data_IF_570794999451
#
_entry.id   IF_570794999451
#
_cell.length_a   1.000
_cell.length_b   1.000
_cell.length_c   1.000
_cell.angle_alpha   90.00
_cell.angle_beta   90.00
_cell.angle_gamma   90.00
#
_symmetry.space_group_name_H-M   'P 1'
#
loop_
_entity.id
_entity.type
_entity.pdbx_description
1 polymer ?
#
# COMPACT_ATOMS: atom_id res chain seq x y z
N UNK A 1 -9.74 -7.96 2.24
CA UNK A 1 -8.40 -8.92 1.68
C UNK A 1 -8.98 -9.82 1.24
N UNK A 2 -9.68 -10.95 1.34
CA UNK A 2 -9.98 -11.64 0.47
C UNK A 2 -10.30 -11.88 -0.92
N UNK A 3 -11.10 -10.93 -1.18
CA UNK A 3 -11.28 -10.29 -2.63
C UNK A 3 -9.92 -9.90 -3.36
N UNK A 4 -9.02 -9.43 -2.88
CA UNK A 4 -7.91 -9.23 -3.84
C UNK A 4 -7.14 -10.90 -4.08
N UNK A 5 -6.52 -11.17 -3.07
CA UNK A 5 -5.89 -12.53 -3.32
C UNK A 5 -6.41 -13.45 -3.84
N UNK A 6 -7.88 -13.56 -3.74
CA UNK A 6 -8.81 -14.35 -4.97
C UNK A 6 -8.58 -13.82 -6.15
N UNK A 7 -8.72 -12.80 -6.46
CA UNK A 7 -8.31 -12.17 -7.75
C UNK A 7 -7.03 -12.19 -8.25
N UNK A 8 -5.74 -12.24 -7.82
CA UNK A 8 -4.82 -12.81 -7.52
C UNK A 8 -4.78 -14.36 -7.96
N UNK A 9 -5.40 -14.97 -7.44
CA UNK A 9 -5.18 -16.75 -7.88
C UNK A 9 -6.35 -16.94 -8.33
N UNK A 10 -6.82 -16.24 -9.39
CA UNK A 10 -7.40 -16.65 -10.36
C UNK A 10 -6.39 -16.71 -11.86
N UNK A 11 -6.89 -18.00 -12.57
CA UNK A 11 -5.43 -18.02 -13.58
C UNK A 11 -5.69 -16.96 -14.33
N UNK A 12 -4.54 -16.32 -14.87
CA UNK A 12 -4.04 -15.28 -15.83
C UNK A 12 -4.24 -15.74 -17.40
N UNK A 13 -5.03 -15.02 -18.16
CA UNK A 13 -5.09 -15.38 -19.63
C UNK A 13 -4.43 -14.13 -20.39
N UNK A 14 -4.15 -12.50 -19.68
CA UNK A 14 -3.60 -11.75 -20.16
C UNK A 14 -1.59 -11.94 -19.74
N UNK A 15 -1.10 -11.46 -20.92
CA UNK A 15 0.65 -11.63 -20.95
C UNK A 15 1.03 -10.57 -19.04
N UNK A 16 0.14 -9.80 -18.82
CA UNK A 16 0.22 -8.56 -17.83
C UNK A 16 -0.29 -8.50 -17.09
N UNK A 17 -0.33 -8.95 -15.31
CA UNK A 17 -1.50 -8.84 -14.36
C UNK A 17 -1.01 -7.24 -13.76
N UNK A 18 -1.60 -6.37 -13.77
CA UNK A 18 -1.65 -5.07 -13.31
C UNK A 18 -2.81 -4.92 -11.94
N UNK A 19 -2.29 -4.70 -11.00
CA UNK A 19 -3.34 -4.90 -9.35
C UNK A 19 -3.00 -3.17 -9.17
N UNK A 20 -3.67 -2.96 -8.27
CA UNK A 20 -4.13 -1.77 -8.00
C UNK A 20 -3.64 -1.83 -6.12
N UNK A 21 -2.76 -1.60 -5.74
CA UNK A 21 -1.59 -1.55 -4.54
C UNK A 21 -1.29 -3.08 -4.42
N UNK A 22 -0.86 -3.07 -3.31
CA UNK A 22 -0.47 -4.62 -3.23
C UNK A 22 -0.99 -5.00 -1.06
N UNK A 23 -0.81 -6.63 -0.90
CA UNK A 23 -0.74 -6.64 0.32
C UNK A 23 0.22 -6.05 1.37
N UNK A 24 1.93 -5.91 0.83
CA UNK A 24 2.67 -5.12 1.08
C UNK A 24 2.37 -3.98 1.64
N UNK A 25 1.62 -2.80 0.97
CA UNK A 25 1.45 -1.35 0.76
C UNK A 25 0.24 -1.28 1.73
N UNK A 26 -0.61 -2.27 1.91
CA UNK A 26 -1.55 -2.87 3.28
C UNK A 26 -0.86 -2.28 4.69
N UNK A 27 0.27 -3.44 4.89
CA UNK A 27 1.12 -3.67 5.69
C UNK A 27 1.98 -2.46 6.19
N UNK A 28 2.50 -1.79 5.24
CA UNK A 28 3.77 -0.87 5.24
C UNK A 28 3.73 0.59 5.58
N UNK A 29 2.06 0.66 4.47
CA UNK A 29 1.48 1.95 4.85
C UNK A 29 0.41 2.08 6.07
N UNK A 30 -0.45 1.69 5.56
CA UNK A 30 -1.63 1.49 6.37
C UNK A 30 -2.10 1.14 7.62
N UNK A 31 -1.32 -0.16 7.66
CA UNK A 31 -1.74 -0.72 9.10
C UNK A 31 -0.31 -0.13 9.71
N UNK A 32 0.42 0.15 9.45
CA UNK A 32 1.50 0.94 10.30
C UNK A 32 1.09 1.97 10.44
N UNK A 33 0.54 3.24 9.81
CA UNK A 33 -0.09 4.33 9.78
C UNK A 33 -0.80 4.33 11.12
N UNK A 34 -1.57 3.27 11.40
CA UNK A 34 -2.47 3.08 12.71
C UNK A 34 -1.86 2.73 13.40
N UNK A 35 -1.22 1.80 13.30
CA UNK A 35 0.27 1.75 14.62
C UNK A 35 1.07 2.70 14.56
N UNK A 36 1.44 3.89 14.12
CA UNK A 36 1.75 5.18 14.76
C UNK A 36 0.80 5.87 15.25
N UNK A 37 -0.62 5.68 15.06
CA UNK A 37 -1.32 6.85 15.67
C UNK A 37 -2.10 5.98 16.76
N UNK A 38 -2.00 5.27 17.21
CA UNK A 38 -2.25 4.46 18.52
C UNK A 38 -4.06 3.63 17.93
N UNK A 39 -4.08 3.11 16.65
CA UNK A 39 -5.53 3.18 15.89
C UNK A 39 -5.13 1.62 16.27
N UNK A 40 -4.47 0.77 16.47
CA UNK A 40 -4.33 -0.64 16.32
C UNK A 40 -3.69 -1.07 17.45
N UNK A 41 -3.58 -1.88 18.04
CA UNK A 41 -3.40 -2.85 19.61
C UNK A 41 -2.11 -3.54 19.19
N UNK A 42 -1.14 -3.78 20.06
CA UNK A 42 0.07 -4.55 19.59
C UNK A 42 -0.34 -5.93 19.47
N UNK A 43 -1.60 -6.49 19.98
CA UNK A 43 -1.98 -7.90 20.16
C UNK A 43 -3.06 -7.90 18.71
N UNK A 44 -3.81 -7.14 18.43
CA UNK A 44 -4.21 -6.79 16.96
C UNK A 44 -2.88 -6.68 15.53
N UNK A 45 -1.94 -6.23 15.94
CA UNK A 45 -0.66 -6.14 14.86
C UNK A 45 -0.07 -7.65 14.82
N UNK A 46 -0.12 -7.61 15.69
CA UNK A 46 0.53 -9.50 15.79
C UNK A 46 -0.21 -10.24 15.11
N UNK A 47 -1.60 -10.17 15.49
CA UNK A 47 -2.34 -11.27 14.26
C UNK A 47 -2.78 -10.31 13.17
N UNK A 48 -2.63 -9.24 13.08
CA UNK A 48 -2.00 -9.04 11.50
C UNK A 48 -1.03 -9.32 10.64
N UNK A 49 -0.10 -9.30 11.32
CA UNK A 49 1.14 -10.12 11.18
C UNK A 49 1.32 -12.06 10.37
N UNK A 50 0.79 -11.89 11.29
CA UNK A 50 0.51 -13.54 11.21
C UNK A 50 -0.27 -14.34 9.98
N UNK A 51 -1.29 -13.68 9.33
CA UNK A 51 -2.00 -12.94 8.30
C UNK A 51 -1.50 -12.95 6.96
N UNK A 52 -0.68 -11.68 7.42
CA UNK A 52 0.07 -10.80 6.34
C UNK A 52 1.21 -11.86 5.99
N UNK A 53 2.20 -12.72 6.27
CA UNK A 53 3.24 -13.55 6.20
C UNK A 53 2.91 -14.66 5.73
N UNK A 54 1.33 -15.43 6.45
CA UNK A 54 1.12 -16.27 5.79
C UNK A 54 0.14 -15.75 4.25
N UNK A 55 -0.23 -14.99 3.87
CA UNK A 55 -0.30 -14.10 2.44
C UNK A 55 1.40 -14.68 1.53
N UNK A 56 1.75 -13.90 2.22
CA UNK A 56 3.52 -13.81 1.49
C UNK A 56 3.59 -15.38 1.36
N UNK A 57 3.55 -16.29 1.89
CA UNK A 57 3.72 -17.41 1.46
C UNK A 57 2.98 -18.25 0.52
N UNK A 58 2.01 -17.83 -0.16
CA UNK A 58 1.16 -18.10 -0.96
C UNK A 58 1.78 -17.68 -2.07
N UNK A 59 1.72 -18.58 -3.68
CA UNK A 59 2.52 -18.57 -5.03
C UNK A 59 1.59 -17.40 -5.68
N UNK A 60 0.42 -16.26 -5.34
CA UNK A 60 -0.31 -15.34 -5.94
C UNK A 60 0.30 -14.24 -5.15
N UNK A 61 1.50 -14.41 -4.14
CA UNK A 61 1.72 -13.13 -3.92
C UNK A 61 2.97 -12.49 -4.32
N UNK A 62 3.92 -13.44 -5.09
CA UNK A 62 5.07 -12.65 -5.27
C UNK A 62 4.89 -11.91 -6.67
N UNK A 63 5.27 -10.41 -6.85
CA UNK A 63 5.11 -9.74 -7.90
C UNK A 63 6.70 -9.52 -8.35
N UNK A 64 6.27 -8.96 -9.85
CA UNK A 64 7.53 -8.74 -10.91
C UNK A 64 8.41 -7.13 -10.91
N UNK A 65 7.20 -6.48 -10.82
CA UNK A 65 7.66 -4.75 -10.79
C UNK A 65 6.63 -4.48 -9.57
N UNK A 66 6.97 -2.93 -9.21
CA UNK A 66 6.14 -2.15 -8.58
C UNK A 66 6.55 -0.94 -9.04
N UNK A 67 5.13 -0.42 -9.74
CA UNK A 67 4.83 0.62 -9.88
C UNK A 67 4.82 1.89 -9.14
N UNK A 68 5.39 2.69 -8.58
CA UNK A 68 5.53 3.72 -7.28
C UNK A 68 4.69 5.28 -8.42
N UNK A 69 3.63 5.68 -8.19
CA UNK A 69 3.35 7.01 -8.87
C UNK A 69 3.07 8.05 -7.64
N UNK A 70 4.73 8.74 -7.58
CA UNK A 70 5.17 9.51 -6.33
C UNK A 70 4.78 10.95 -7.12
N UNK A 71 3.50 11.64 -5.77
CA UNK A 71 2.93 12.63 -6.15
C UNK A 71 3.36 13.32 -4.60
N UNK A 72 3.35 14.74 -4.55
CA UNK A 72 2.96 15.50 -3.84
C UNK A 72 1.35 15.37 -2.54
N UNK A 73 1.77 15.36 -1.04
CA UNK A 73 0.63 15.37 -0.61
C UNK A 73 -0.46 16.08 -0.97
N UNK A 74 -0.18 17.80 -1.21
CA UNK A 74 -1.20 18.73 -1.51
C UNK A 74 -1.69 18.29 -2.94
N UNK A 75 -1.25 18.50 -3.49
CA UNK A 75 -1.65 17.39 -5.27
C UNK A 75 -2.85 16.38 -4.83
N UNK A 76 -2.47 15.44 -4.08
CA UNK A 76 -3.57 14.32 -3.49
C UNK A 76 -4.57 14.71 -2.88
N UNK A 77 -3.90 15.82 -1.78
CA UNK A 77 -5.60 16.30 -1.33
C UNK A 77 -6.67 17.00 -2.23
N UNK A 78 -5.75 18.05 -3.15
CA UNK A 78 -6.93 18.56 -4.28
C UNK A 78 -7.53 17.47 -5.11
N UNK A 79 -6.73 16.51 -5.38
CA UNK A 79 -7.66 15.49 -6.20
C UNK A 79 -8.51 14.97 -5.46
N UNK A 80 -8.31 14.77 -4.49
CA UNK A 80 -9.45 14.10 -3.26
C UNK A 80 -10.76 15.18 -3.21
N UNK A 81 -10.39 16.26 -3.36
CA UNK A 81 -11.40 17.24 -3.21
C UNK A 81 -12.13 17.42 -4.04
N UNK A 82 -11.52 17.47 -5.35
CA UNK A 82 -12.16 17.59 -6.98
C UNK A 82 -13.03 16.08 -6.84
N UNK A 83 -12.53 14.82 -6.49
CA UNK A 83 -13.34 13.63 -6.63
C UNK A 83 -14.17 13.56 -5.46
N UNK A 84 -14.81 14.31 -4.40
CA UNK A 84 -15.95 14.79 -3.52
C UNK A 84 -16.15 13.24 -3.15
N UNK A 85 -15.74 12.33 -3.13
CA UNK A 85 -16.24 10.92 -2.53
C UNK A 85 -16.87 10.88 -1.04
N UNK A 86 -17.61 10.30 -0.77
CA UNK A 86 -18.62 10.47 0.21
C UNK A 86 -17.41 9.42 1.37
N UNK A 87 -17.12 9.81 2.34
CA UNK A 87 -16.01 9.37 3.65
C UNK A 87 -14.60 9.88 3.11
N UNK A 88 -13.98 10.70 2.14
CA UNK A 88 -13.36 11.08 2.03
C UNK A 88 -12.67 12.97 2.46
N UNK A 89 -13.58 13.54 2.76
CA UNK A 89 -13.92 14.61 3.89
C UNK A 89 -13.08 14.74 5.29
N UNK A 90 -12.92 14.18 5.39
CA UNK A 90 -12.33 14.29 7.06
C UNK A 90 -10.92 13.87 6.79
N UNK A 91 -10.50 13.67 5.86
CA UNK A 91 -8.64 13.42 5.27
C UNK A 91 -7.75 14.18 5.37
N UNK A 92 -7.08 14.56 6.49
CA UNK A 92 -6.23 16.04 6.79
C UNK A 92 -5.23 15.77 6.16
N UNK A 93 -4.49 16.77 5.54
CA UNK A 93 -2.76 17.07 4.85
C UNK A 93 -2.35 16.17 6.14
N UNK A 94 -2.18 16.35 6.95
CA UNK A 94 -1.20 16.17 7.41
C UNK A 94 -1.25 14.31 7.77
N UNK A 95 -2.28 13.51 8.05
CA UNK A 95 -2.57 12.09 7.52
C UNK A 95 -1.70 11.77 5.97
N UNK A 96 -2.03 12.89 4.68
CA UNK A 96 -1.57 12.70 3.46
C UNK A 96 0.19 12.70 3.23
N UNK A 97 0.67 13.42 4.69
CA UNK A 97 1.89 13.37 4.92
C UNK A 97 2.36 12.34 5.36
N UNK A 98 1.75 12.27 6.13
CA UNK A 98 2.28 11.05 6.87
C UNK A 98 2.57 9.65 5.58
N UNK A 99 1.15 9.24 5.10
CA UNK A 99 1.64 8.04 4.27
C UNK A 99 2.07 8.09 3.15
N UNK A 100 2.91 9.92 2.63
CA UNK A 100 3.92 9.70 1.51
C UNK A 100 5.12 9.26 2.43
N UNK A 101 5.64 9.92 3.82
CA UNK A 101 6.42 9.46 4.56
C UNK A 101 6.62 8.15 4.34
N UNK A 102 5.53 7.65 4.44
CA UNK A 102 5.95 5.75 4.65
C UNK A 102 5.94 5.45 3.23
N UNK A 103 5.50 5.77 2.49
CA UNK A 103 5.90 5.63 0.70
C UNK A 103 7.29 5.86 0.82
N UNK A 104 7.91 6.66 1.13
CA UNK A 104 9.13 7.03 1.22
C UNK A 104 10.16 6.17 1.54
N UNK A 105 9.80 5.75 2.71
CA UNK A 105 10.67 5.05 3.99
C UNK A 105 10.33 2.75 3.23
N UNK A 106 9.25 3.16 2.33
CA UNK A 106 9.56 1.75 2.19
C UNK A 106 10.13 1.44 0.34
N UNK A 107 9.77 2.21 -0.26
CA UNK A 107 9.91 2.18 -1.87
C UNK A 107 10.97 3.13 -1.84
N UNK A 108 11.73 3.87 -0.75
CA UNK A 108 13.43 4.73 -1.86
C UNK A 108 13.98 4.62 -0.29
N UNK A 109 13.38 4.28 0.69
CA UNK A 109 14.19 4.31 1.75
C UNK A 109 15.21 2.72 2.09
N UNK A 110 15.32 2.22 0.88
CA UNK A 110 16.13 1.19 1.24
C UNK A 110 16.23 0.04 2.19
N UNK A 111 14.92 -0.18 2.66
CA UNK A 111 14.69 -1.50 3.36
C UNK A 111 14.20 -2.53 2.66
N UNK A 112 15.41 -3.08 1.86
CA UNK A 112 15.56 -3.99 0.44
C UNK A 112 14.50 -5.36 1.26
N UNK A 113 14.30 -6.06 2.96
CA UNK A 113 13.63 -7.08 2.72
C UNK A 113 12.17 -6.68 3.08
N UNK A 114 11.92 -5.45 2.93
CA UNK A 114 10.66 -5.36 2.78
C UNK A 114 10.19 -5.05 1.21
N UNK A 115 11.09 -5.08 0.57
CA UNK A 115 10.53 -4.56 -1.35
C UNK A 115 11.15 -5.78 -1.76
N UNK A 116 10.35 -7.03 -2.67
CA UNK A 116 10.73 -8.29 -3.43
C UNK A 116 10.94 -7.97 -5.09
N UNK A 117 10.47 -7.07 -4.63
CA UNK A 117 10.49 -6.64 -6.33
C UNK A 117 11.45 -5.52 -6.63
N UNK A 118 11.78 -5.05 -8.04
CA UNK A 118 11.94 -4.14 -8.77
C UNK A 118 10.65 -2.74 -8.01
N UNK A 119 11.83 -1.19 -7.98
CA UNK A 119 10.82 -0.36 -8.36
C UNK A 119 10.83 1.16 -9.36
N UNK A 120 10.01 1.49 -9.99
CA UNK A 120 9.56 1.98 -10.86
C UNK A 120 8.80 2.93 -10.67
N UNK A 121 9.66 4.25 -10.19
CA UNK A 121 9.29 5.36 -9.70
C UNK A 121 9.02 6.44 -10.86
N UNK A 122 7.87 6.83 -11.17
CA UNK A 122 6.91 7.48 -11.44
C UNK A 122 6.11 9.13 -11.18
N UNK A 123 7.28 10.28 -11.15
CA UNK A 123 6.52 11.15 -10.34
C UNK A 123 5.07 11.99 -11.57
N UNK A 124 4.30 11.92 -10.66
CA UNK A 124 3.14 12.75 -11.09
C UNK A 124 2.71 14.04 -10.64
N UNK A 125 2.37 15.35 -11.74
CA UNK A 125 2.33 16.21 -11.37
C UNK A 125 1.35 16.34 -10.35
#
# INVERSE_FOLDING_TARGET
MTTMMNRQAEKQTAPVRILERSVSSCRYIFIEAMNRNGQISDEDLDVFDKFYNYGLSLPSSDLDLIVYLRCMPEVCAERIRERDRKGESSISLDYLNQLHDLHEEWLIGGKLEAVRAPILVSNTT
#
